data_IF_563694541274
#
_entry.id   IF_563694541274
#
_cell.length_a   1.000
_cell.length_b   1.000
_cell.length_c   1.000
_cell.angle_alpha   90.00
_cell.angle_beta   90.00
_cell.angle_gamma   90.00
#
_symmetry.space_group_name_H-M   'P 1'
#
loop_
_entity.id
_entity.type
_entity.pdbx_description
1 polymer ?
#
# COMPACT_ATOMS: atom_id res chain seq x y z
N UNK A 1 -11.77 33.93 15.21
CA UNK A 1 -12.44 32.02 15.45
C UNK A 1 -12.66 31.48 14.28
N UNK A 2 -11.42 31.27 13.83
CA UNK A 2 -11.01 30.03 12.30
C UNK A 2 -11.57 28.89 13.23
N UNK A 3 -13.17 28.79 12.61
CA UNK A 3 -13.48 27.40 12.71
C UNK A 3 -12.88 26.54 11.38
N UNK A 4 -11.71 25.45 11.05
CA UNK A 4 -11.42 25.07 10.51
C UNK A 4 -12.47 23.47 10.20
N UNK A 5 -13.62 24.29 9.03
CA UNK A 5 -14.75 22.82 9.41
C UNK A 5 -13.86 21.60 8.51
N UNK A 6 -12.93 20.65 9.48
CA UNK A 6 -12.62 19.70 9.13
C UNK A 6 -13.73 18.81 7.66
N UNK A 7 -13.39 18.99 6.71
CA UNK A 7 -13.95 18.60 5.22
C UNK A 7 -13.50 16.98 5.62
N UNK A 8 -14.77 16.41 6.11
CA UNK A 8 -14.92 14.44 5.88
C UNK A 8 -14.63 14.60 4.41
N UNK A 9 -13.46 13.76 4.51
CA UNK A 9 -12.59 13.14 3.55
C UNK A 9 -13.44 11.34 2.71
N UNK A 10 -14.51 12.08 2.08
CA UNK A 10 -14.92 10.34 1.52
C UNK A 10 -14.09 10.30 0.30
N UNK A 11 -13.23 9.08 0.86
CA UNK A 11 -12.19 8.22 0.05
C UNK A 11 -13.49 7.19 -1.02
N UNK A 12 -13.23 7.19 -2.02
CA UNK A 12 -13.95 5.84 -2.70
C UNK A 12 -13.05 4.78 -2.59
N UNK A 13 -13.85 4.24 -2.33
CA UNK A 13 -13.38 2.51 -2.03
C UNK A 13 -13.58 1.88 -3.65
N UNK A 14 -12.15 0.92 -3.35
CA UNK A 14 -12.35 -0.01 -3.94
C UNK A 14 -11.65 -1.49 -3.59
N UNK A 15 -12.23 -2.31 -4.13
CA UNK A 15 -11.85 -4.00 -3.25
C UNK A 15 -11.28 -4.50 -3.85
N UNK A 16 -10.69 -5.56 -3.46
CA UNK A 16 -10.14 -7.19 -4.37
C UNK A 16 -11.51 -8.11 -3.77
N UNK A 17 -11.59 -8.46 -5.40
CA UNK A 17 -12.84 -9.67 -5.77
C UNK A 17 -12.71 -10.67 -4.63
N UNK A 18 -11.45 -10.72 -3.57
CA UNK A 18 -11.76 -12.12 -2.38
C UNK A 18 -12.92 -11.22 -1.17
N UNK A 19 -12.92 -10.35 -1.18
CA UNK A 19 -14.11 -9.63 -0.17
C UNK A 19 -15.33 -10.31 -0.69
N UNK A 20 -15.80 -10.92 -1.69
CA UNK A 20 -17.51 -11.83 -1.50
C UNK A 20 -16.50 -12.70 -1.16
N UNK A 21 -15.58 -13.12 -1.22
CA UNK A 21 -15.28 -14.53 -0.47
C UNK A 21 -15.07 -14.74 1.29
N UNK A 22 -15.63 -13.42 1.85
CA UNK A 22 -15.15 -13.51 3.58
C UNK A 22 -13.76 -13.51 4.03
N UNK A 23 -12.90 -13.22 3.04
CA UNK A 23 -11.63 -13.13 3.17
C UNK A 23 -11.23 -11.57 4.08
N UNK A 24 -10.63 -12.33 5.24
CA UNK A 24 -9.79 -11.04 6.20
C UNK A 24 -9.14 -10.24 5.29
N UNK A 25 -8.90 -9.01 5.47
CA UNK A 25 -7.81 -7.92 5.15
C UNK A 25 -8.33 -6.42 5.69
N UNK A 26 -7.34 -5.72 4.78
CA UNK A 26 -7.23 -4.23 5.46
C UNK A 26 -7.34 -3.28 4.62
N UNK A 27 -7.40 -2.02 4.73
CA UNK A 27 -7.72 -0.71 3.65
C UNK A 27 -6.64 -0.08 3.59
N UNK A 28 -5.64 -0.05 2.45
CA UNK A 28 -4.41 0.70 2.17
C UNK A 28 -5.14 1.74 1.52
N UNK A 29 -4.26 3.08 1.10
CA UNK A 29 -4.24 4.72 0.57
C UNK A 29 -4.09 3.98 -1.04
N UNK A 30 -4.70 4.50 -2.07
CA UNK A 30 -4.79 4.03 -3.36
C UNK A 30 -3.53 4.48 -3.90
N UNK A 31 -2.71 5.48 -3.76
CA UNK A 31 -1.50 5.91 -3.83
C UNK A 31 -0.19 5.37 -3.18
N UNK A 32 0.01 4.13 -1.96
CA UNK A 32 0.38 3.25 -1.77
C UNK A 32 -0.20 2.22 -2.29
N UNK A 33 -1.18 1.62 -2.90
CA UNK A 33 -1.16 0.71 -3.53
C UNK A 33 -1.03 0.83 -5.27
N UNK A 34 -1.08 1.76 -6.09
CA UNK A 34 -0.22 1.97 -7.18
C UNK A 34 1.00 2.56 -7.30
N UNK A 35 1.86 2.83 -6.02
CA UNK A 35 3.57 2.65 -5.52
C UNK A 35 4.33 1.19 -5.99
N UNK A 36 3.03 0.12 -5.29
CA UNK A 36 3.82 -0.73 -5.04
C UNK A 36 3.41 -1.89 -6.63
N UNK A 37 2.41 -1.37 -7.05
CA UNK A 37 1.93 -2.42 -8.13
C UNK A 37 3.15 -1.94 -9.20
N UNK A 38 3.83 -0.39 -9.38
CA UNK A 38 4.58 0.15 -10.28
C UNK A 38 5.85 -0.23 -9.82
N UNK A 39 6.30 -0.94 -9.00
CA UNK A 39 7.73 -2.11 -8.25
C UNK A 39 7.54 -3.76 -9.29
N UNK A 40 6.74 -3.81 -9.60
CA UNK A 40 6.48 -5.30 -9.84
C UNK A 40 6.49 -5.59 -11.55
N UNK A 41 6.81 -6.52 -11.95
CA UNK A 41 6.97 -7.33 -13.48
C UNK A 41 5.79 -6.54 -13.67
N UNK A 42 5.52 -6.45 -15.22
CA UNK A 42 4.82 -6.31 -15.67
C UNK A 42 3.42 -7.55 -15.49
N UNK A 43 3.95 -8.47 -15.45
CA UNK A 43 2.93 -9.68 -15.51
C UNK A 43 2.32 -10.07 -14.08
N UNK A 44 2.99 -9.62 -12.84
CA UNK A 44 2.96 -9.72 -11.67
C UNK A 44 1.91 -8.38 -11.45
N UNK A 45 1.99 -7.11 -11.68
CA UNK A 45 1.33 -5.93 -12.07
C UNK A 45 -0.41 -6.59 -11.88
N UNK A 46 0.24 -6.76 -13.34
CA UNK A 46 -1.78 -7.21 -13.91
C UNK A 46 -2.18 -8.25 -13.77
N UNK A 47 -1.83 -8.95 -12.58
CA UNK A 47 -2.26 -10.10 -12.31
C UNK A 47 -2.88 -9.57 -10.35
N UNK A 48 -2.44 -8.91 -9.90
CA UNK A 48 -2.63 -8.35 -8.82
C UNK A 48 -3.83 -7.00 -8.86
N UNK A 49 -3.51 -6.56 -10.12
CA UNK A 49 -4.44 -5.33 -10.64
C UNK A 49 -6.00 -5.87 -11.27
N UNK A 50 -5.84 -7.30 -11.70
CA UNK A 50 -7.31 -7.95 -12.01
C UNK A 50 -7.87 -8.15 -10.41
N UNK A 51 -7.57 -8.31 -10.16
CA UNK A 51 -7.78 -8.90 -8.33
C UNK A 51 -8.61 -7.66 -7.79
N UNK A 52 -8.78 -6.02 -7.76
CA UNK A 52 -9.22 -5.26 -7.54
C UNK A 52 -9.84 -4.52 -8.86
N UNK A 53 -11.22 -3.75 -8.18
CA UNK A 53 -11.94 -3.00 -8.84
C UNK A 53 -11.40 -1.58 -9.61
N UNK A 54 -11.24 -1.74 -11.25
CA UNK A 54 -10.65 -0.81 -11.73
C UNK A 54 -10.41 0.21 -11.26
N UNK A 55 -9.56 1.23 -11.24
CA UNK A 55 -9.95 2.79 -11.17
C UNK A 55 -8.52 3.46 -11.92
N UNK A 56 -8.87 4.73 -11.94
CA UNK A 56 -7.90 5.55 -12.90
C UNK A 56 -6.76 6.02 -11.75
N UNK A 57 -5.68 5.70 -12.07
CA UNK A 57 -4.25 6.19 -11.50
C UNK A 57 -4.25 7.79 -10.65
N UNK A 58 -5.21 8.25 -11.51
CA UNK A 58 -4.85 9.95 -11.15
C UNK A 58 -6.06 9.88 -9.94
N UNK A 59 -6.83 9.02 -9.58
CA UNK A 59 -7.86 9.02 -8.53
C UNK A 59 -7.08 8.38 -7.31
N UNK A 60 -6.09 7.86 -7.28
CA UNK A 60 -5.13 7.40 -6.25
C UNK A 60 -5.20 8.06 -4.82
N UNK A 61 -4.93 9.30 -4.90
CA UNK A 61 -5.42 10.40 -3.72
C UNK A 61 -6.52 10.41 -3.01
N UNK A 62 -7.39 10.01 -3.83
CA UNK A 62 -9.01 10.21 -3.00
C UNK A 62 -9.77 8.70 -3.44
N UNK A 63 -8.80 7.38 -3.35
CA UNK A 63 -9.23 6.52 -3.05
C UNK A 63 -8.48 5.92 -2.14
N UNK A 64 -9.40 4.66 -1.21
CA UNK A 64 -8.62 3.72 -0.68
C UNK A 64 -8.94 2.51 -1.31
N UNK A 65 -8.13 0.92 -0.88
CA UNK A 65 -8.10 -0.26 -1.97
C UNK A 65 -8.59 -0.71 -0.71
N UNK A 66 -9.08 -1.99 0.19
CA UNK A 66 -9.42 -3.23 0.41
C UNK A 66 -8.91 -4.42 -0.14
N UNK A 67 -7.88 -4.82 0.44
CA UNK A 67 -6.90 -5.98 -0.09
C UNK A 67 -7.29 -6.79 1.34
N UNK A 68 -7.19 -8.28 0.48
CA UNK A 68 -7.34 -9.38 1.26
C UNK A 68 -5.84 -9.50 1.86
N UNK A 69 -5.68 -10.47 2.90
CA UNK A 69 -4.07 -10.69 3.39
C UNK A 69 -2.67 -10.86 2.37
N UNK A 70 -3.43 -11.85 1.85
CA UNK A 70 -2.77 -12.82 0.30
C UNK A 70 -2.02 -11.59 -0.81
N UNK A 71 -3.24 -10.69 -1.10
CA UNK A 71 -3.11 -9.76 -2.24
C UNK A 71 -2.23 -8.34 -1.78
N UNK A 72 -2.47 -8.23 -0.35
CA UNK A 72 -1.25 -7.27 0.22
C UNK A 72 -0.24 -7.73 0.40
N UNK A 73 -0.13 -9.38 0.91
CA UNK A 73 1.14 -10.20 0.91
C UNK A 73 2.18 -9.36 -0.36
N UNK A 74 1.52 -10.17 -1.54
CA UNK A 74 2.21 -9.81 -2.57
C UNK A 74 2.46 -8.78 -3.14
N UNK A 75 2.27 -7.52 -2.40
CA UNK A 75 2.33 -6.03 -2.90
C UNK A 75 3.38 -5.59 -1.83
N UNK A 76 3.90 -6.57 -0.68
CA UNK A 76 4.49 -6.12 0.15
C UNK A 76 3.95 -4.88 1.35
N UNK A 77 2.61 -4.79 1.29
CA UNK A 77 1.86 -3.63 1.77
C UNK A 77 1.48 -4.03 3.42
N UNK A 78 1.47 -5.79 3.53
CA UNK A 78 1.54 -6.26 4.96
C UNK A 78 2.53 -6.09 5.46
N UNK A 79 2.64 -4.92 6.44
CA UNK A 79 3.37 -4.90 8.20
C UNK A 79 3.67 -6.57 8.61
N UNK A 80 4.68 -6.98 8.62
CA UNK A 80 4.70 -8.07 9.63
C UNK A 80 4.12 -7.36 10.91
N UNK A 81 3.15 -7.86 11.55
CA UNK A 81 2.87 -6.93 13.29
C UNK A 81 4.44 -7.05 14.00
N UNK A 82 5.43 -6.22 13.71
CA UNK A 82 6.83 -6.23 14.19
C UNK A 82 7.38 -5.20 13.67
N UNK A 83 7.37 -4.47 13.78
CA UNK A 83 8.74 -3.16 14.00
C UNK A 83 9.49 -3.24 12.71
N UNK A 84 9.68 -2.50 12.06
CA UNK A 84 11.26 -1.31 11.46
C UNK A 84 10.94 -0.15 10.74
N UNK A 85 11.28 0.53 11.63
CA UNK A 85 11.82 1.89 11.80
C UNK A 85 13.28 1.76 10.75
N UNK A 86 13.62 1.92 9.30
CA UNK A 86 14.56 1.81 8.20
C UNK A 86 14.74 3.47 8.64
N UNK A 87 15.69 3.65 9.53
CA UNK A 87 16.49 4.86 9.21
C UNK A 87 18.46 4.00 8.81
N UNK A 88 18.66 4.31 8.34
CA UNK A 88 19.84 3.86 7.48
C UNK A 88 21.11 4.95 8.04
N UNK A 89 22.15 4.02 8.64
CA UNK A 89 23.16 4.77 9.23
C UNK A 89 24.31 3.67 9.79
N UNK A 90 25.04 2.73 8.59
CA UNK A 90 25.83 2.13 8.87
C UNK A 90 27.36 2.37 8.22
N UNK A 91 27.85 3.80 8.98
CA UNK A 91 28.79 4.52 8.65
C UNK A 91 30.17 3.13 9.15
N UNK A 92 30.90 2.02 8.04
CA UNK A 92 31.89 1.04 8.55
C UNK A 92 32.87 1.96 7.64
N UNK A 93 33.89 2.65 8.17
CA UNK A 93 35.19 2.88 7.23
C UNK A 93 36.03 2.35 8.57
N UNK A 94 36.75 1.57 7.81
CA UNK A 94 38.62 1.15 8.02
C UNK A 94 39.38 1.41 9.25
N UNK A 95 39.46 0.07 9.57
CA UNK A 95 40.98 -0.71 10.00
C UNK A 95 41.93 0.30 10.05
N UNK A 96 42.50 0.55 11.34
CA UNK A 96 44.05 0.56 11.96
C UNK A 96 45.01 1.44 10.79
N UNK A 97 45.99 2.00 11.99
CA UNK A 97 47.59 1.59 12.42
C UNK A 97 48.30 2.31 13.94
N UNK A 98 48.96 1.53 13.99
CA UNK A 98 49.81 1.22 15.67
C UNK A 98 50.64 2.78 15.87
#
# INVERSE_FOLDING_TARGET
MNKHKTAEQHYRERECIHRQEDAEGEFYRGTAYVQMIQRLGSTAAMKVANNVTAFFWADAPNVIVWLCHDCAAELGLRKVAGGSSVASGAESSATAHN
#
